data_IF_947375423814
#
_entry.id   IF_947375423814
#
_cell.length_a   1.000
_cell.length_b   1.000
_cell.length_c   1.000
_cell.angle_alpha   90.00
_cell.angle_beta   90.00
_cell.angle_gamma   90.00
#
_symmetry.space_group_name_H-M   'P 1'
#
loop_
_entity.id
_entity.type
_entity.pdbx_description
1 polymer ?
#
# COMPACT_ATOMS: atom_id res chain seq x y z
N UNK A 1 30.40 1.42 40.34
CA UNK A 1 28.87 1.65 39.73
C UNK A 1 28.76 1.83 38.28
N UNK A 2 28.65 0.91 37.71
CA UNK A 2 28.47 1.29 36.40
C UNK A 2 27.46 -0.08 35.58
N UNK A 3 26.85 -1.03 36.28
CA UNK A 3 26.24 -2.20 36.08
C UNK A 3 24.35 -1.25 35.63
N UNK A 4 23.67 -0.32 36.42
CA UNK A 4 22.31 0.03 36.42
C UNK A 4 22.51 0.88 34.92
N UNK A 5 23.89 1.51 34.70
CA UNK A 5 23.70 2.73 33.44
C UNK A 5 23.71 1.63 32.31
N UNK A 6 24.40 0.50 32.01
CA UNK A 6 24.39 -0.35 31.07
C UNK A 6 23.07 -1.29 30.70
N UNK A 7 22.63 -1.30 31.96
CA UNK A 7 21.20 -2.20 31.92
C UNK A 7 20.26 -1.08 30.99
N UNK A 8 20.06 0.48 31.93
CA UNK A 8 19.21 1.53 30.91
C UNK A 8 19.61 1.28 29.80
N UNK A 9 20.94 1.54 29.42
CA UNK A 9 21.31 1.77 28.02
C UNK A 9 20.67 0.61 26.84
N UNK A 10 20.51 -0.08 27.57
CA UNK A 10 19.58 -1.57 26.76
C UNK A 10 18.37 -1.68 26.62
N UNK A 11 17.77 -1.29 27.63
CA UNK A 11 15.89 -1.26 27.47
C UNK A 11 15.59 0.16 26.79
N UNK A 12 16.30 0.85 26.46
CA UNK A 12 16.14 1.77 25.63
C UNK A 12 16.48 1.21 24.58
N UNK A 13 17.52 0.59 23.70
CA UNK A 13 18.05 0.56 22.21
C UNK A 13 17.00 -1.02 22.11
N UNK A 14 15.80 -1.37 23.21
CA UNK A 14 14.97 -2.52 22.98
C UNK A 14 13.61 -1.39 22.44
N UNK A 15 13.12 -0.13 23.21
CA UNK A 15 12.47 0.74 23.08
C UNK A 15 12.10 1.36 21.47
N UNK A 16 13.55 1.01 20.98
CA UNK A 16 13.38 1.77 19.69
C UNK A 16 13.50 1.18 18.17
N UNK A 17 13.45 -0.01 18.76
CA UNK A 17 13.85 -1.49 17.27
C UNK A 17 12.27 -2.13 17.30
N UNK A 18 11.36 -1.51 18.42
CA UNK A 18 9.82 -1.83 18.06
C UNK A 18 8.76 -0.92 17.19
N UNK A 19 9.22 -0.07 16.41
CA UNK A 19 7.83 0.64 15.57
C UNK A 19 8.28 0.45 14.23
N UNK A 20 8.22 -1.47 13.88
CA UNK A 20 7.73 -1.44 12.51
C UNK A 20 6.04 -0.95 12.69
N UNK A 21 5.72 0.22 12.55
CA UNK A 21 4.44 0.29 12.27
C UNK A 21 3.93 -0.14 11.01
N UNK A 22 3.61 -0.94 10.88
CA UNK A 22 2.62 -1.71 9.83
C UNK A 22 1.17 -1.19 10.02
N UNK A 23 0.83 0.34 9.91
CA UNK A 23 -0.15 0.67 10.23
C UNK A 23 -1.12 0.07 10.02
N UNK A 24 -2.15 0.20 10.64
CA UNK A 24 -2.90 -1.03 10.97
C UNK A 24 -4.27 -0.24 9.68
N UNK A 25 -5.18 -0.90 8.99
CA UNK A 25 -5.84 -1.13 7.59
C UNK A 25 -6.78 -0.25 8.08
N UNK A 26 -7.18 0.84 7.90
CA UNK A 26 -7.93 2.18 8.23
C UNK A 26 -9.68 1.82 8.56
N UNK A 27 -10.07 2.16 9.27
CA UNK A 27 -11.82 1.63 9.18
C UNK A 27 -12.64 1.90 7.85
N UNK A 28 -13.30 1.10 7.64
CA UNK A 28 -14.78 0.82 5.97
C UNK A 28 -15.16 2.11 5.91
N UNK A 29 -14.74 3.46 7.31
CA UNK A 29 -16.22 4.67 6.74
C UNK A 29 -14.62 5.95 6.26
N UNK A 30 -13.26 4.93 6.15
CA UNK A 30 -12.06 5.91 5.81
C UNK A 30 -11.44 5.12 4.22
N UNK A 31 -12.12 4.18 3.69
CA UNK A 31 -11.74 3.45 2.71
C UNK A 31 -12.33 4.26 1.12
N UNK A 32 -11.91 4.07 0.39
CA UNK A 32 -13.20 3.95 -1.20
C UNK A 32 -12.70 2.75 -1.58
N UNK A 33 -11.67 1.70 -1.62
CA UNK A 33 -11.71 0.47 -2.04
C UNK A 33 -11.04 -0.38 -0.87
N UNK A 34 -11.18 -1.93 -1.04
CA UNK A 34 -10.40 -2.56 -0.24
C UNK A 34 -10.92 -4.30 -1.39
N UNK A 35 -9.37 -4.24 -1.84
CA UNK A 35 -9.44 -6.17 -2.23
C UNK A 35 -8.46 -6.81 -1.69
N UNK A 36 -8.60 -8.09 -1.74
CA UNK A 36 -7.56 -9.47 -0.26
C UNK A 36 -7.72 -10.02 -2.09
N UNK A 37 -6.24 -10.53 -1.53
CA UNK A 37 -6.08 -11.98 -2.76
C UNK A 37 -7.18 -13.23 -2.28
N UNK A 38 -7.83 -13.98 -3.13
CA UNK A 38 -8.53 -15.11 -2.93
C UNK A 38 -7.77 -16.42 -3.62
N UNK A 39 -7.45 -17.56 -2.87
CA UNK A 39 -6.65 -18.53 -3.18
C UNK A 39 -8.19 -19.87 -3.73
N UNK A 40 -8.29 -19.89 -5.11
CA UNK A 40 -9.85 -20.32 -5.57
C UNK A 40 -9.67 -21.96 -5.49
N UNK A 41 -8.10 -22.63 -4.84
CA UNK A 41 -8.00 -23.98 -4.46
C UNK A 41 -8.42 -24.54 -3.34
N UNK A 42 -7.84 -23.02 -2.36
CA UNK A 42 -8.45 -23.40 -0.92
C UNK A 42 -9.25 -22.62 0.05
N UNK A 43 -10.16 -21.85 -1.43
CA UNK A 43 -10.96 -20.82 -1.01
C UNK A 43 -10.30 -20.51 0.16
N UNK A 44 -9.73 -19.81 0.64
CA UNK A 44 -9.11 -18.56 1.15
C UNK A 44 -8.99 -17.59 0.66
N UNK A 45 -9.13 -16.37 1.86
CA UNK A 45 -8.79 -15.19 1.44
C UNK A 45 -7.51 -14.73 2.09
N UNK A 46 -6.52 -14.78 1.21
CA UNK A 46 -5.41 -14.51 1.35
C UNK A 46 -4.81 -13.28 2.02
N UNK A 47 -3.59 -13.18 2.50
CA UNK A 47 -2.70 -12.56 3.68
C UNK A 47 -2.60 -11.26 2.53
N UNK A 48 -2.44 -10.93 1.42
CA UNK A 48 -2.53 -9.85 0.54
C UNK A 48 -3.89 -8.72 0.58
N UNK A 49 -3.38 -7.70 1.07
CA UNK A 49 -4.95 -6.77 0.88
C UNK A 49 -3.81 -5.51 0.27
N UNK A 50 -4.81 -5.19 -0.28
CA UNK A 50 -4.61 -3.53 -1.34
C UNK A 50 -5.99 -2.78 -0.91
N UNK A 51 -5.86 -1.66 -0.53
CA UNK A 51 -6.81 -0.83 -0.53
C UNK A 51 -6.22 0.60 -0.68
N UNK A 52 -7.38 1.59 -1.02
CA UNK A 52 -7.03 3.08 -1.50
C UNK A 52 -8.07 3.85 0.00
N UNK A 53 -7.33 4.72 0.42
CA UNK A 53 -7.72 5.72 1.19
C UNK A 53 -8.71 7.01 0.83
N UNK A 54 -9.76 7.22 1.53
CA UNK A 54 -10.24 8.50 1.13
C UNK A 54 -9.53 9.85 0.84
N UNK A 55 -8.94 10.01 2.08
CA UNK A 55 -8.09 11.50 2.07
C UNK A 55 -7.22 11.44 1.32
N UNK A 56 -6.47 10.20 0.91
CA UNK A 56 -5.35 9.98 -0.05
C UNK A 56 -5.24 9.31 -0.83
N UNK A 57 -5.46 9.29 -1.64
CA UNK A 57 -5.29 8.26 -2.98
C UNK A 57 -4.90 7.30 -3.42
N UNK A 58 -3.90 7.07 -2.93
CA UNK A 58 -2.66 6.65 -2.55
C UNK A 58 -2.94 4.82 -2.66
N UNK A 59 -2.48 3.93 -3.73
CA UNK A 59 -2.45 2.13 -3.56
C UNK A 59 -1.41 2.16 -2.32
N UNK A 60 -2.04 1.55 -1.35
CA UNK A 60 -1.51 0.76 0.11
C UNK A 60 -1.61 -0.58 -0.35
N UNK A 61 -0.55 -1.15 0.19
CA UNK A 61 -0.55 -2.66 0.09
C UNK A 61 0.09 -3.41 1.10
N UNK A 62 -0.85 -4.06 2.25
CA UNK A 62 0.05 -4.81 3.47
C UNK A 62 0.13 -6.40 2.64
N UNK A 63 1.47 -6.82 2.18
CA UNK A 63 1.37 -8.31 2.54
C UNK A 63 2.59 -8.93 3.40
N UNK A 64 2.22 -10.12 3.49
CA UNK A 64 3.74 -10.33 4.60
C UNK A 64 3.92 -9.70 5.70
N UNK A 65 2.95 -9.01 6.79
CA UNK A 65 3.28 -8.00 7.47
C UNK A 65 3.78 -6.68 6.98
N UNK A 66 4.27 -6.69 5.53
CA UNK A 66 4.74 -5.27 5.92
C UNK A 66 4.20 -4.68 4.51
N UNK A 67 3.95 -3.36 5.08
CA UNK A 67 3.06 -2.34 4.52
C UNK A 67 3.74 -1.51 3.52
N UNK A 68 3.31 -1.15 2.21
CA UNK A 68 3.33 -0.11 1.15
C UNK A 68 2.52 0.61 0.79
N UNK A 69 2.91 2.08 0.48
CA UNK A 69 2.40 3.06 -0.18
C UNK A 69 2.83 3.32 -1.16
N UNK A 70 2.10 3.22 -2.38
CA UNK A 70 2.42 4.55 -3.73
C UNK A 70 1.55 5.52 -3.69
N UNK A 71 2.14 6.62 -4.11
CA UNK A 71 1.68 7.92 -4.21
C UNK A 71 1.78 8.84 -5.68
N UNK A 72 2.50 7.80 -7.01
CA UNK A 72 2.76 8.29 -7.52
C UNK A 72 2.89 7.52 -8.74
N UNK A 73 2.44 7.82 -10.00
CA UNK A 73 2.24 7.24 -11.39
C UNK A 73 3.43 7.19 -12.05
N UNK A 74 4.54 8.42 -11.81
CA UNK A 74 5.64 8.34 -12.36
C UNK A 74 6.42 10.03 -11.79
N UNK A 75 7.86 9.97 -11.35
CA UNK A 75 8.79 10.99 -11.14
C UNK A 75 7.67 12.70 -10.49
N UNK A 76 7.12 13.02 -11.74
CA UNK A 76 6.52 14.15 -11.91
C UNK A 76 5.21 14.06 -11.28
N UNK A 77 4.34 12.95 -10.99
CA UNK A 77 3.24 13.30 -10.71
C UNK A 77 2.64 12.75 -9.19
N UNK A 78 2.17 13.80 -8.73
CA UNK A 78 1.88 13.70 -7.67
C UNK A 78 0.10 13.37 -6.94
N UNK A 79 -0.36 12.36 -6.40
CA UNK A 79 -1.46 12.21 -6.29
C UNK A 79 -1.96 12.34 -4.84
N UNK A 80 -1.46 13.12 -4.37
CA UNK A 80 -1.57 13.09 -2.74
C UNK A 80 -2.82 14.52 -3.04
N UNK A 81 -2.99 15.17 -4.18
CA UNK A 81 -3.93 16.07 -4.30
C UNK A 81 -4.79 15.49 -5.10
N UNK A 82 -5.04 14.33 -5.37
CA UNK A 82 -5.52 13.48 -6.53
C UNK A 82 -7.52 13.96 -6.97
N UNK A 83 -8.21 13.24 -5.86
CA UNK A 83 -9.11 13.76 -6.07
C UNK A 83 -9.78 15.15 -6.39
N UNK A 84 -8.98 15.74 -6.15
CA UNK A 84 -9.10 17.37 -6.27
C UNK A 84 -9.37 17.99 -7.80
N UNK A 85 -7.73 17.31 -8.30
CA UNK A 85 -7.81 17.45 -10.21
C UNK A 85 -8.19 16.38 -10.79
N UNK A 86 -9.69 15.89 -10.66
CA UNK A 86 -10.45 14.44 -10.93
C UNK A 86 -9.67 13.33 -11.48
N UNK A 87 -8.57 13.17 -10.38
CA UNK A 87 -7.72 12.01 -10.53
C UNK A 87 -8.38 11.07 -9.11
N UNK A 88 -8.21 9.83 -9.72
CA UNK A 88 -8.36 8.46 -9.20
C UNK A 88 -7.99 7.34 -9.18
N UNK A 89 -7.67 6.75 -8.07
CA UNK A 89 -7.43 5.13 -7.96
C UNK A 89 -8.72 4.09 -8.11
N UNK A 90 -8.83 3.19 -9.19
CA UNK A 90 -9.40 2.05 -8.79
C UNK A 90 -8.57 0.64 -8.48
N UNK A 91 -9.22 0.16 -7.97
CA UNK A 91 -8.64 -1.58 -7.44
C UNK A 91 -9.17 -2.28 -8.42
N UNK A 92 -8.49 -3.24 -9.19
CA UNK A 92 -9.16 -4.43 -10.08
C UNK A 92 -8.72 -6.15 -10.00
N UNK A 93 -7.97 -6.05 -9.38
CA UNK A 93 -7.57 -7.34 -9.03
C UNK A 93 -6.14 -7.51 -7.87
N UNK A 94 -6.46 -8.44 -6.72
CA UNK A 94 -5.02 -8.52 -6.24
C UNK A 94 -4.57 -10.42 -5.80
N UNK A 95 -3.53 -10.40 -6.23
CA UNK A 95 -3.26 -11.51 -6.49
C UNK A 95 -1.95 -11.50 -5.25
N UNK A 96 -1.73 -13.17 -4.62
CA UNK A 96 -0.41 -13.05 -4.11
C UNK A 96 0.67 -12.36 -4.69
N UNK A 97 1.07 -12.36 -5.68
CA UNK A 97 2.05 -12.14 -6.44
C UNK A 97 2.32 -10.60 -7.24
N UNK A 98 0.81 -10.04 -7.50
CA UNK A 98 0.78 -8.63 -8.23
C UNK A 98 -0.76 -8.02 -7.89
N UNK A 99 -0.73 -6.99 -7.97
CA UNK A 99 -2.11 -5.73 -7.57
C UNK A 99 -2.00 -5.17 -8.84
N UNK A 100 -3.10 -5.43 -9.55
CA UNK A 100 -4.04 -4.72 -10.69
C UNK A 100 -4.65 -3.43 -10.19
N UNK A 101 -4.58 -2.11 -11.07
CA UNK A 101 -4.99 -1.34 -10.34
C UNK A 101 -4.99 0.06 -12.03
N UNK A 102 -5.57 0.97 -11.65
CA UNK A 102 -6.04 1.97 -12.63
C UNK A 102 -6.22 3.36 -12.30
N UNK A 103 -5.29 3.86 -13.04
CA UNK A 103 -5.26 5.57 -12.61
C UNK A 103 -5.95 6.03 -13.36
N UNK A 104 -7.22 7.34 -12.95
CA UNK A 104 -8.17 7.06 -13.62
C UNK A 104 -8.28 8.94 -13.91
N UNK A 105 -8.35 9.92 -14.87
CA UNK A 105 -8.58 11.11 -14.79
C UNK A 105 -9.45 11.27 -16.02
N UNK A 106 -10.20 12.75 -16.03
CA UNK A 106 -11.47 12.97 -16.62
C UNK A 106 -10.89 12.88 -18.19
N UNK A 107 -9.20 12.87 -18.42
CA UNK A 107 -9.35 12.83 -19.62
C UNK A 107 -8.49 11.26 -20.41
N UNK A 108 -8.16 10.61 -19.59
CA UNK A 108 -7.08 9.25 -19.81
C UNK A 108 -7.47 8.58 -18.41
N UNK A 109 -7.34 6.63 -19.16
CA UNK A 109 -7.37 6.07 -17.90
C UNK A 109 -6.00 5.10 -17.98
N UNK A 110 -5.00 4.88 -17.45
CA UNK A 110 -4.15 3.84 -17.64
C UNK A 110 -3.98 3.18 -16.46
N UNK A 111 -4.32 1.48 -17.28
CA UNK A 111 -3.93 0.60 -16.60
C UNK A 111 -2.53 0.38 -15.80
N UNK A 112 -2.14 -0.39 -14.65
CA UNK A 112 -1.05 -0.20 -13.83
C UNK A 112 -0.76 -1.81 -12.79
N UNK A 113 0.00 -2.68 -13.18
CA UNK A 113 0.39 -3.43 -12.18
C UNK A 113 1.63 -3.62 -11.53
N UNK A 114 1.84 -3.58 -9.92
CA UNK A 114 2.32 -4.37 -9.28
C UNK A 114 2.90 -5.27 -9.23
N UNK A 115 3.90 -5.42 -9.46
CA UNK A 115 4.76 -6.79 -8.36
C UNK A 115 5.03 -6.59 -7.12
N UNK A 116 4.40 -7.90 -6.30
CA UNK A 116 4.78 -7.61 -4.96
C UNK A 116 6.56 -7.84 -4.42
N UNK A 117 7.24 -8.61 -5.44
CA UNK A 117 8.33 -9.28 -5.28
C UNK A 117 9.31 -8.51 -5.37
N UNK A 118 8.59 -7.56 -6.95
CA UNK A 118 9.60 -6.66 -7.51
C UNK A 118 9.42 -5.14 -6.46
N UNK A 119 8.22 -5.06 -6.38
CA UNK A 119 7.75 -3.48 -5.45
C UNK A 119 7.70 -2.52 -6.75
N UNK A 120 7.99 -3.33 -7.86
CA UNK A 120 7.85 -2.12 -9.43
C UNK A 120 6.76 -2.05 -9.80
N UNK A 121 5.88 -0.71 -9.85
CA UNK A 121 4.96 -0.98 -10.71
C UNK A 121 5.21 -0.38 -11.93
N UNK A 122 4.46 -1.55 -13.15
CA UNK A 122 4.24 -1.18 -14.60
C UNK A 122 3.00 -0.52 -15.10
N UNK A 123 3.07 0.41 -16.23
CA UNK A 123 1.47 0.68 -16.34
C UNK A 123 1.97 0.60 -18.02
N UNK A 124 0.13 0.29 -18.77
CA UNK A 124 0.64 0.38 -19.57
C UNK A 124 1.12 1.69 -20.66
N UNK A 125 1.65 1.62 -21.45
CA UNK A 125 2.09 3.17 -21.89
C UNK A 125 1.03 3.06 -23.29
N UNK A 126 -0.02 4.70 -22.63
CA UNK A 126 -1.36 5.07 -23.27
C UNK A 126 -0.18 5.45 -24.60
N UNK A 127 -0.99 4.75 -25.70
CA UNK A 127 -0.68 4.60 -27.11
C UNK A 127 -0.32 6.58 -27.79
#
# INVERSE_FOLDING_TARGET
>A
MNIFKKIIYCIILIMFSLQAVGGSIPSSSQLRSLLRSYDIQTANIGETIAYIPIEKPCLNLLARNEHYEYCVINEGENLSNGDKEGFFITLDSVSESSVSFSYNTIWYSVNCRLSISDKKIKCDKSE
#
